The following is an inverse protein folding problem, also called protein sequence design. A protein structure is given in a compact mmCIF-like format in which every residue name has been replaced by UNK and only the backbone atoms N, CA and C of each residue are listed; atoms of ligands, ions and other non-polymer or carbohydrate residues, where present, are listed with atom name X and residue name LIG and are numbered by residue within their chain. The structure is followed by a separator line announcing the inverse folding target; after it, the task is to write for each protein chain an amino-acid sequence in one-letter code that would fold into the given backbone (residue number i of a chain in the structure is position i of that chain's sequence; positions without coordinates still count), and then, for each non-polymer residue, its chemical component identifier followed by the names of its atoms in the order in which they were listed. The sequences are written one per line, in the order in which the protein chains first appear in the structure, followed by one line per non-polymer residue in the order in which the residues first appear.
data_IF_268456821871
#
_entry.id   IF_268456821871
#
_cell.length_a   1.000
_cell.length_b   1.000
_cell.length_c   1.000
_cell.angle_alpha   90.00
_cell.angle_beta   90.00
_cell.angle_gamma   90.00
#
_symmetry.space_group_name_H-M   'P 1'
#
loop_
_entity.id
_entity.type
_entity.pdbx_description
1 polymer ?
#
# COMPACT_ATOMS: atom_id res chain seq x y z
N UNK A 1 -14.60 -21.18 4.28
CA UNK A 1 -14.49 -19.48 4.47
C UNK A 1 -14.98 -19.20 2.58
N UNK A 2 -16.24 -18.88 2.60
CA UNK A 2 -16.49 -18.65 0.99
C UNK A 2 -15.72 -17.36 0.31
N UNK A 3 -15.93 -16.87 -0.36
CA UNK A 3 -15.55 -15.64 -1.34
C UNK A 3 -16.68 -14.87 -1.30
N UNK A 4 -18.20 -15.33 -0.32
CA UNK A 4 -19.02 -14.51 0.19
C UNK A 4 -18.65 -12.91 0.61
N UNK A 5 -19.41 -11.94 -0.14
CA UNK A 5 -18.83 -10.22 0.01
C UNK A 5 -17.28 -10.12 -0.11
N UNK A 6 -16.74 -10.54 -1.26
CA UNK A 6 -15.86 -9.43 -1.73
C UNK A 6 -15.84 -9.07 -3.50
N UNK A 7 -15.98 -7.65 -3.03
CA UNK A 7 -16.36 -6.80 -4.60
C UNK A 7 -15.15 -6.21 -5.36
N UNK A 8 -15.11 -6.40 -6.30
CA UNK A 8 -14.19 -5.38 -7.54
C UNK A 8 -14.39 -4.10 -7.21
N UNK A 9 -13.46 -3.16 -6.77
CA UNK A 9 -13.63 -2.10 -6.84
C UNK A 9 -13.03 -1.99 -8.69
N UNK A 10 -12.18 -2.18 -9.29
CA UNK A 10 -11.31 -2.17 -9.92
C UNK A 10 -10.23 -2.98 -10.60
N UNK A 11 -10.31 -3.55 -11.58
CA UNK A 11 -9.23 -4.97 -12.31
C UNK A 11 -8.12 -3.65 -13.34
N UNK A 12 -7.38 -3.75 -13.26
CA UNK A 12 -6.08 -3.09 -13.65
C UNK A 12 -4.82 -3.69 -13.94
N UNK A 13 -3.85 -2.52 -13.80
CA UNK A 13 -2.36 -3.11 -13.14
C UNK A 13 -2.52 -3.79 -11.70
N UNK A 14 -3.38 -2.98 -10.89
CA UNK A 14 -3.51 -3.90 -9.74
C UNK A 14 -5.08 -4.50 -9.54
N UNK A 15 -5.25 -5.29 -9.40
CA UNK A 15 -6.63 -5.56 -9.15
C UNK A 15 -7.10 -4.85 -7.64
N UNK A 16 -8.16 -4.37 -7.56
CA UNK A 16 -8.37 -3.73 -6.22
C UNK A 16 -9.99 -4.40 -6.16
N UNK A 17 -9.83 -4.55 -4.65
CA UNK A 17 -11.18 -5.89 -4.23
C UNK A 17 -11.55 -5.39 -2.72
N UNK A 18 -12.62 -5.01 -2.34
CA UNK A 18 -13.45 -4.67 -1.31
C UNK A 18 -13.58 -6.24 -0.54
N UNK A 19 -13.39 -6.38 0.82
CA UNK A 19 -13.46 -7.69 1.58
C UNK A 19 -14.71 -6.70 2.84
N UNK A 20 -14.88 -8.04 3.09
CA UNK A 20 -16.07 -7.96 4.63
C UNK A 20 -14.90 -7.05 5.44
N UNK A 21 -15.76 -5.80 6.86
CA UNK A 21 -14.76 -5.27 7.82
C UNK A 21 -13.85 -4.30 7.48
N UNK A 22 -14.73 -3.35 5.96
CA UNK A 22 -13.83 -2.51 5.56
C UNK A 22 -12.78 -2.29 4.94
N UNK A 23 -12.17 -3.59 4.72
CA UNK A 23 -10.59 -3.70 4.04
C UNK A 23 -10.77 -3.86 2.54
N UNK A 24 -9.51 -2.99 2.28
CA UNK A 24 -9.06 -3.19 0.98
C UNK A 24 -7.94 -3.72 0.31
N UNK A 25 -8.43 -5.05 -0.69
CA UNK A 25 -6.92 -6.03 -1.39
C UNK A 25 -6.45 -5.44 -2.33
N UNK A 26 -4.99 -5.20 -2.37
CA UNK A 26 -4.37 -4.87 -3.97
C UNK A 26 -3.99 -5.60 -4.60
N UNK A 27 -4.29 -6.60 -5.12
CA UNK A 27 -3.29 -7.52 -5.80
C UNK A 27 -2.82 -7.21 -7.66
N UNK A 28 -1.19 -7.54 -7.15
CA UNK A 28 -0.39 -6.74 -7.95
C UNK A 28 -0.21 -7.83 -8.78
N UNK A 29 -0.04 -7.57 -10.24
CA UNK A 29 0.80 -8.49 -11.07
C UNK A 29 1.76 -9.20 -11.14
N UNK A 30 2.15 -10.73 -11.46
CA UNK A 30 3.49 -11.09 -11.31
C UNK A 30 4.43 -10.61 -11.70
N UNK A 31 5.52 -11.21 -10.47
CA UNK A 31 6.53 -10.15 -10.36
C UNK A 31 6.78 -8.57 -9.89
N UNK A 32 5.65 -8.49 -9.10
CA UNK A 32 5.20 -6.57 -8.56
C UNK A 32 5.78 -6.76 -7.11
N UNK A 33 6.40 -7.99 -6.66
CA UNK A 33 6.37 -8.62 -5.07
C UNK A 33 7.28 -7.06 -4.85
N UNK A 34 8.01 -6.94 -5.12
CA UNK A 34 8.97 -5.68 -4.95
C UNK A 34 8.76 -4.59 -4.94
N UNK A 35 7.94 -4.23 -5.44
CA UNK A 35 6.48 -2.96 -6.19
C UNK A 35 5.79 -2.77 -5.16
N UNK A 36 5.14 -3.75 -4.44
CA UNK A 36 3.92 -4.21 -3.29
C UNK A 36 4.47 -3.74 -2.11
N UNK A 37 5.48 -4.62 -1.69
CA UNK A 37 6.38 -4.28 -0.43
C UNK A 37 6.69 -2.89 -0.46
N UNK A 38 7.18 -2.32 -1.42
CA UNK A 38 7.69 -0.91 -1.19
C UNK A 38 6.85 0.07 -1.29
N UNK A 39 5.37 -0.09 -2.03
CA UNK A 39 4.06 0.74 -1.38
C UNK A 39 3.91 0.60 0.10
N UNK A 40 3.74 -0.34 0.77
CA UNK A 40 3.27 -0.31 2.23
C UNK A 40 4.46 0.11 2.83
N UNK A 41 5.45 0.41 2.68
CA UNK A 41 6.70 0.44 3.12
C UNK A 41 6.58 2.16 3.26
N UNK A 42 6.45 2.86 1.69
CA UNK A 42 6.50 4.10 1.46
C UNK A 42 4.84 4.67 2.29
N UNK A 43 3.88 4.24 2.24
CA UNK A 43 2.48 4.62 3.07
C UNK A 43 2.90 4.78 4.99
N UNK A 44 3.60 3.40 5.08
CA UNK A 44 3.63 2.97 6.55
C UNK A 44 4.48 4.75 7.03
N UNK A 45 5.82 4.50 5.91
CA UNK A 45 6.43 6.40 6.41
C UNK A 45 5.72 7.31 6.11
N UNK A 46 4.90 7.92 5.08
CA UNK A 46 4.25 8.95 5.15
C UNK A 46 3.37 9.20 6.45
N UNK A 47 2.28 7.94 6.71
CA UNK A 47 1.79 7.77 7.71
C UNK A 47 2.44 8.19 9.03
N UNK A 48 3.89 7.75 9.15
CA UNK A 48 4.65 8.06 10.53
C UNK A 48 5.30 9.51 10.18
N UNK A 49 5.04 10.42 9.43
CA UNK A 49 5.70 11.89 9.51
C UNK A 49 4.32 12.85 9.13
N UNK A 50 3.03 12.08 9.10
CA UNK A 50 1.74 12.91 9.21
C UNK A 50 1.45 13.02 8.06
N UNK A 51 1.72 13.35 6.82
CA UNK A 51 1.39 13.29 5.47
C UNK A 51 0.13 12.20 5.50
N UNK A 52 -0.98 12.68 5.50
CA UNK A 52 -2.26 11.64 4.99
C UNK A 52 -2.14 10.69 3.85
N UNK A 53 -2.04 9.56 4.37
CA UNK A 53 -2.00 8.53 3.07
C UNK A 53 -2.80 7.42 3.31
N UNK A 54 -3.02 6.14 2.17
CA UNK A 54 -3.44 4.87 2.95
C UNK A 54 -3.19 4.46 3.91
N UNK A 55 -4.05 3.95 4.44
CA UNK A 55 -3.44 3.04 5.76
C UNK A 55 -3.04 1.47 5.41
N UNK A 56 -1.85 0.82 5.55
CA UNK A 56 -1.49 -0.83 5.54
C UNK A 56 -2.15 -1.81 6.63
N UNK A 57 -2.86 -2.70 6.75
CA UNK A 57 -3.59 -3.18 7.72
C UNK A 57 -2.06 -3.58 8.23
N UNK A 58 -1.57 -3.24 9.55
CA UNK A 58 -1.01 -3.93 10.42
C UNK A 58 -0.80 -5.36 10.73
N UNK A 59 -0.40 -6.48 9.45
CA UNK A 59 -0.21 -7.56 9.66
C UNK A 59 1.26 -7.66 8.41
N UNK A 60 1.98 -8.44 8.64
CA UNK A 60 3.03 -9.23 7.48
C UNK A 60 2.32 -9.07 6.29
N UNK A 61 3.08 -8.29 5.36
CA UNK A 61 2.25 -8.05 3.89
C UNK A 61 3.72 -7.62 3.35
N UNK A 62 3.72 -7.93 1.92
CA UNK A 62 2.44 -8.71 0.93
C UNK A 62 2.62 -10.08 1.31
N UNK A 63 1.38 -10.86 1.27
CA UNK A 63 1.34 -12.03 1.00
C UNK A 63 1.23 -12.29 -0.78
N UNK A 64 2.23 -13.25 -1.02
CA UNK A 64 2.59 -13.57 -2.38
C UNK A 64 1.51 -15.65 -2.38
N UNK A 65 0.84 -15.40 -3.34
CA UNK A 65 0.14 -16.63 -4.01
C UNK A 65 0.42 -16.67 -5.56
N UNK A 66 0.53 -17.78 -5.75
CA UNK A 66 0.46 -18.21 -7.28
C UNK A 66 1.45 -17.10 -8.31
N UNK A 67 2.51 -16.67 -7.36
CA UNK A 67 3.56 -15.25 -8.11
C UNK A 67 3.02 -14.13 -8.04
N UNK A 68 1.81 -13.85 -7.46
CA UNK A 68 1.09 -12.46 -6.98
C UNK A 68 1.17 -12.32 -5.77
N UNK A 69 1.30 -10.93 -5.70
CA UNK A 69 1.65 -10.29 -4.22
C UNK A 69 0.02 -9.25 -3.74
N UNK A 70 -0.38 -9.76 -2.83
CA UNK A 70 -1.36 -9.17 -2.46
C UNK A 70 -1.06 -8.33 -0.53
N UNK A 71 -1.49 -6.83 -1.13
CA UNK A 71 -1.42 -6.00 0.22
C UNK A 71 -2.90 -5.56 0.60
N UNK A 72 -2.96 -5.36 1.79
CA UNK A 72 -4.17 -5.34 2.35
C UNK A 72 -4.45 -3.69 3.32
N UNK A 73 -5.21 -2.84 3.30
CA UNK A 73 -5.44 -1.86 3.50
C UNK A 73 -6.67 -1.37 4.29
N UNK A 74 -7.03 -0.55 5.13
CA UNK A 74 -7.94 -0.31 5.37
C UNK A 74 -8.77 0.92 4.19
N UNK A 75 -10.09 0.62 4.39
CA UNK A 75 -10.71 1.16 3.09
C UNK A 75 -11.24 2.71 3.51
N UNK A 76 -11.11 3.32 2.80
CA UNK A 76 -10.88 4.99 2.67
C UNK A 76 -12.80 5.52 2.87
N UNK A 77 -13.21 6.25 3.88
CA UNK A 77 -14.41 6.39 4.21
C UNK A 77 -14.92 7.34 2.46
N UNK A 78 -15.82 7.28 2.32
CA UNK A 78 -16.47 8.14 1.05
C UNK A 78 -16.04 9.65 1.26
N UNK A 79 -14.75 9.46 -0.14
CA UNK A 79 -14.22 11.11 -0.19
C UNK A 79 -14.54 11.36 -1.46
N UNK A 80 -13.94 12.80 -2.11
CA UNK A 80 -13.76 13.10 -3.18
C UNK A 80 -12.79 13.60 -3.90
N UNK A 81 -12.54 13.85 -5.30
CA UNK A 81 -11.61 14.19 -5.18
C UNK A 81 -10.92 15.74 -5.41
N UNK A 82 -9.93 15.98 -4.77
CA UNK A 82 -9.45 16.63 -3.92
C UNK A 82 -8.70 17.87 -5.39
N UNK A 83 -8.63 19.15 -4.91
CA UNK A 83 -8.49 20.05 -6.03
C UNK A 83 -6.93 20.60 -5.94
N UNK A 84 -6.23 21.72 -6.32
CA UNK A 84 -5.38 22.11 -6.33
C UNK A 84 -4.76 22.96 -4.81
N UNK A 85 -5.93 23.12 -4.48
CA UNK A 85 -5.51 23.99 -2.78
C UNK A 85 -5.54 22.82 -1.70
N UNK A 86 -5.57 22.04 -2.28
CA UNK A 86 -5.95 20.53 -1.22
C UNK A 86 -4.06 20.08 -1.65
N UNK A 87 -4.03 19.89 -2.70
CA UNK A 87 -2.78 18.90 -3.21
C UNK A 87 -1.50 19.97 -3.16
N UNK A 88 -1.04 21.39 -3.14
CA UNK A 88 -0.57 22.34 -3.10
C UNK A 88 0.65 21.58 -1.84
N UNK A 89 -0.48 21.99 -0.59
CA UNK A 89 0.09 21.85 0.96
C UNK A 89 0.59 20.81 1.24
N UNK A 90 0.20 19.85 0.58
CA UNK A 90 0.74 18.20 0.74
C UNK A 90 1.62 17.65 -0.05
N UNK A 91 2.07 18.62 -0.92
CA UNK A 91 2.76 18.12 -1.47
C UNK A 91 4.64 18.92 -1.29
N UNK A 92 4.35 20.21 -0.57
CA UNK A 92 4.84 20.79 0.10
C UNK A 92 5.40 20.34 1.29
N UNK A 93 4.91 20.02 2.05
CA UNK A 93 4.81 18.70 3.36
C UNK A 93 5.76 17.64 2.79
N UNK A 94 5.44 16.68 1.79
CA UNK A 94 6.42 15.88 1.54
C UNK A 94 7.29 16.12 0.83
N UNK A 95 7.65 16.98 0.47
CA UNK A 95 8.78 17.56 0.30
C UNK A 95 10.09 17.92 0.77
N UNK A 96 9.26 18.32 1.88
CA UNK A 96 10.09 18.95 3.28
C UNK A 96 10.41 17.68 4.27
N UNK A 97 10.00 16.70 3.72
CA UNK A 97 10.65 15.45 4.21
C UNK A 97 11.91 15.02 4.21
N UNK A 98 13.04 14.25 4.97
CA UNK A 98 13.81 13.63 4.75
C UNK A 98 13.85 12.82 3.92
N UNK A 99 14.88 12.44 3.05
CA UNK A 99 15.40 11.17 2.17
C UNK A 99 14.78 9.73 3.08
N UNK A 100 13.69 9.20 2.61
CA UNK A 100 14.17 8.01 3.48
C UNK A 100 15.15 6.85 3.32
N UNK A 101 16.16 6.91 2.61
CA UNK A 101 16.81 6.37 2.16
C UNK A 101 18.35 6.37 3.58
N UNK A 102 17.98 7.85 4.23
CA UNK A 102 18.67 8.09 5.13
C UNK A 102 18.51 6.97 6.48
N UNK A 103 17.41 6.94 6.59
CA UNK A 103 16.95 6.12 8.18
C UNK A 103 16.32 4.98 8.01
N UNK A 104 16.44 3.84 6.91
CA UNK A 104 16.37 2.57 7.09
C UNK A 104 16.92 1.93 5.23
N UNK A 105 18.23 1.03 6.11
CA UNK A 105 18.86 -0.09 5.14
C UNK A 105 18.73 -1.58 5.64
N UNK A 106 17.81 -1.79 6.66
CA UNK A 106 17.53 -3.28 6.90
C UNK A 106 16.65 -4.48 6.77
N UNK A 107 15.84 -3.62 6.04
CA UNK A 107 14.37 -4.25 5.72
C UNK A 107 13.91 -4.84 4.37
N UNK A 108 14.97 -4.39 3.36
CA UNK A 108 14.21 -4.50 1.77
C UNK A 108 15.52 -5.64 1.55
N UNK A 109 16.66 -5.73 2.40
CA UNK A 109 17.69 -7.20 2.13
C UNK A 109 16.98 -8.05 2.83
N UNK A 110 16.11 -8.69 3.45
CA UNK A 110 15.64 -9.77 4.44
C UNK A 110 15.09 -10.45 3.69
N UNK A 111 13.71 -9.97 2.26
CA UNK A 111 12.70 -10.27 1.51
C UNK A 111 13.21 -10.98 0.31
N UNK A 112 14.94 -10.50 -0.32
CA UNK A 112 15.40 -11.18 -1.12
C UNK A 112 16.34 -12.45 -0.67
N UNK A 113 16.38 -12.70 0.68
CA UNK A 113 16.91 -13.99 1.12
C UNK A 113 15.97 -15.29 1.28
N UNK A 114 14.86 -15.25 1.55
CA UNK A 114 13.96 -16.03 1.26
C UNK A 114 13.55 -16.60 0.50
N UNK A 115 13.99 -16.15 -0.80
CA UNK A 115 13.31 -16.51 -2.08
C UNK A 115 14.52 -17.33 -2.83
N UNK A 116 15.69 -17.54 -2.51
CA UNK A 116 16.64 -18.32 -2.30
C UNK A 116 16.40 -20.20 -2.18
#
# INVERSE_FOLDING_TARGET
MGIEGAESIRLAENDIWRLPGRVVVRIARPGQEAAAAREVVVTRWLSQRGVPAVRPLDIEQPITVDGRAATFWEELPPHRAGDSSNLAPLLRQLHGLPNRRSSSTRWIRSYESRTA
#
